data_IF_840710889378
#
_entry.id   IF_840710889378
#
_cell.length_a   1.000
_cell.length_b   1.000
_cell.length_c   1.000
_cell.angle_alpha   90.00
_cell.angle_beta   90.00
_cell.angle_gamma   90.00
#
_symmetry.space_group_name_H-M   'P 1'
#
loop_
_entity.id
_entity.type
_entity.pdbx_description
1 polymer ?
#
# COMPACT_ATOMS: atom_id res chain seq x y z
N UNK A 1 2.77 16.07 12.52
CA UNK A 1 3.28 15.64 11.47
C UNK A 1 3.68 16.35 10.62
N UNK A 2 4.83 16.00 10.31
CA UNK A 2 5.54 17.00 9.35
C UNK A 2 4.95 17.50 8.09
N UNK A 3 4.79 18.73 7.57
CA UNK A 3 4.25 19.05 6.35
C UNK A 3 5.10 18.26 4.97
N UNK A 4 5.96 17.90 5.55
CA UNK A 4 7.49 17.29 4.35
C UNK A 4 6.96 16.12 3.83
N UNK A 5 6.20 14.79 5.41
CA UNK A 5 6.38 13.85 4.98
C UNK A 5 4.40 13.16 4.65
N UNK A 6 4.01 14.23 4.88
CA UNK A 6 2.78 14.13 4.24
C UNK A 6 2.70 14.53 2.86
N UNK A 7 3.45 15.32 2.46
CA UNK A 7 3.52 15.51 0.77
C UNK A 7 4.26 14.35 0.14
N UNK A 8 5.02 13.44 0.72
CA UNK A 8 6.15 12.38 0.47
C UNK A 8 4.95 11.24 0.25
N UNK A 9 4.19 10.96 1.54
CA UNK A 9 2.74 10.22 1.20
C UNK A 9 1.74 10.25 0.02
N UNK A 10 1.62 11.43 -0.33
CA UNK A 10 0.95 11.85 -1.27
C UNK A 10 1.17 11.34 -2.36
N UNK A 11 2.22 11.36 -2.71
CA UNK A 11 2.49 11.09 -3.53
C UNK A 11 2.75 9.67 -3.98
N UNK A 12 3.70 9.34 -3.08
CA UNK A 12 3.24 7.75 -3.04
C UNK A 12 2.47 7.13 -3.18
N UNK A 13 0.87 7.72 -2.40
CA UNK A 13 -0.34 6.97 -2.24
C UNK A 13 -0.76 7.39 -3.93
N UNK A 14 -0.67 8.07 -4.83
CA UNK A 14 -1.12 8.15 -6.41
C UNK A 14 0.03 7.42 -6.89
N UNK A 15 1.02 6.44 -6.50
CA UNK A 15 1.45 5.72 -7.36
C UNK A 15 0.86 4.46 -6.90
N UNK A 16 0.54 3.86 -5.84
CA UNK A 16 -0.08 2.74 -5.04
C UNK A 16 -1.25 2.47 -5.02
N UNK A 17 -2.13 3.71 -5.80
CA UNK A 17 -3.81 3.86 -6.23
C UNK A 17 -3.41 3.16 -7.73
N UNK A 18 -2.83 3.16 -8.25
CA UNK A 18 -2.85 2.94 -9.95
C UNK A 18 -2.64 1.24 -10.17
N UNK A 19 -2.00 0.36 -8.98
CA UNK A 19 -1.32 -1.09 -8.52
C UNK A 19 -2.98 -1.82 -7.98
N UNK A 20 -4.12 -1.19 -7.14
CA UNK A 20 -5.17 -1.36 -6.80
C UNK A 20 -6.39 -1.97 -7.84
N UNK A 21 -6.99 -3.11 -7.35
CA UNK A 21 -8.23 -3.58 -7.96
C UNK A 21 -9.23 -2.71 -7.31
N UNK A 22 -10.18 -1.59 -7.87
CA UNK A 22 -11.04 -0.57 -7.49
C UNK A 22 -12.40 -1.90 -6.60
N UNK A 23 -12.45 -3.12 -7.33
CA UNK A 23 -13.57 -3.64 -6.53
C UNK A 23 -13.07 -4.70 -5.20
N UNK A 24 -12.05 -4.24 -5.24
CA UNK A 24 -11.40 -4.77 -3.98
C UNK A 24 -10.48 -3.95 -2.54
N UNK A 25 -10.72 -4.17 -1.00
CA UNK A 25 -9.98 -3.10 -0.32
C UNK A 25 -8.68 -3.15 -0.28
N UNK A 26 -7.58 -2.53 -0.25
CA UNK A 26 -6.56 -2.46 0.11
C UNK A 26 -6.15 -1.80 1.30
N UNK A 27 -5.01 -2.42 2.04
CA UNK A 27 -4.03 -1.78 3.17
C UNK A 27 -2.85 -1.29 2.84
N UNK A 28 -2.48 -0.18 3.96
CA UNK A 28 -0.94 -0.31 3.89
C UNK A 28 -0.52 -0.11 5.22
N UNK A 29 0.61 -1.09 5.34
CA UNK A 29 1.31 -1.58 6.54
C UNK A 29 2.22 -1.53 6.96
N UNK A 30 3.08 -1.29 7.95
CA UNK A 30 4.63 -1.57 8.68
C UNK A 30 4.98 -0.24 7.66
N UNK A 31 4.52 0.73 7.60
CA UNK A 31 5.12 2.25 7.25
C UNK A 31 6.80 2.50 8.16
N UNK A 32 7.63 2.72 7.15
CA UNK A 32 9.20 3.32 7.54
C UNK A 32 9.18 4.05 6.70
N UNK A 33 9.62 5.49 7.11
CA UNK A 33 10.30 6.69 6.43
C UNK A 33 11.60 6.83 6.67
N UNK A 34 12.31 7.10 5.67
CA UNK A 34 13.94 7.09 5.93
C UNK A 34 14.17 8.54 4.86
N UNK A 35 14.04 9.46 6.55
CA UNK A 35 14.09 10.96 6.01
C UNK A 35 15.54 11.21 5.00
N UNK A 36 17.13 10.52 5.18
CA UNK A 36 18.20 10.58 5.05
C UNK A 36 18.08 10.42 3.55
N UNK A 37 17.69 9.05 2.79
CA UNK A 37 17.87 8.52 2.17
C UNK A 37 16.06 9.36 1.01
N UNK A 38 15.32 9.44 1.78
CA UNK A 38 14.29 9.79 0.97
C UNK A 38 13.43 9.34 0.59
N UNK A 39 13.16 7.85 1.54
CA UNK A 39 12.31 7.33 0.77
C UNK A 39 10.98 6.30 2.39
N UNK A 40 10.39 6.39 1.33
CA UNK A 40 9.21 4.79 2.63
C UNK A 40 9.19 3.82 2.00
N UNK A 41 9.35 3.32 3.12
CA UNK A 41 9.22 1.55 2.86
C UNK A 41 7.95 1.40 3.55
N UNK A 42 7.23 0.13 2.91
CA UNK A 42 5.65 0.09 3.28
C UNK A 42 5.34 -1.69 2.55
N UNK A 43 4.67 -2.34 2.85
CA UNK A 43 3.48 -3.15 2.76
C UNK A 43 2.04 -2.81 1.84
N UNK A 44 2.24 -3.23 0.55
CA UNK A 44 0.32 -2.87 0.76
C UNK A 44 -0.07 -4.58 0.69
N UNK A 45 -1.26 -4.72 1.26
CA UNK A 45 -1.91 -5.82 0.76
C UNK A 45 -3.36 -5.53 0.41
N UNK A 46 -3.02 -5.82 -0.99
CA UNK A 46 -4.25 -6.11 -2.18
C UNK A 46 -4.37 -7.35 -2.84
N UNK A 47 -5.99 -7.55 -3.58
CA UNK A 47 -6.08 -8.33 -4.27
C UNK A 47 -5.47 -8.68 -5.37
N UNK A 48 -5.33 -9.37 -6.00
CA UNK A 48 -4.31 -9.90 -7.76
C UNK A 48 -4.83 -10.76 -8.34
N UNK A 49 -5.89 -11.06 -8.96
CA UNK A 49 -6.22 -12.06 -10.13
C UNK A 49 -5.47 -12.46 -10.79
N UNK A 50 -4.93 -13.41 -10.92
CA UNK A 50 -5.74 -14.57 -10.82
C UNK A 50 -5.00 -15.40 -8.75
N UNK A 51 -4.21 -14.87 -8.55
CA UNK A 51 -3.42 -14.99 -6.99
C UNK A 51 -4.26 -14.82 -6.05
N UNK A 52 -4.97 -14.10 -5.80
CA UNK A 52 -5.85 -13.69 -4.77
C UNK A 52 -5.32 -12.73 -3.48
N UNK A 53 -5.23 -12.50 -2.37
CA UNK A 53 -4.80 -12.00 -1.57
C UNK A 53 -3.29 -11.82 -1.09
N UNK A 54 -2.60 -10.91 -1.57
CA UNK A 54 -1.16 -10.94 -1.40
C UNK A 54 -0.77 -9.77 -0.66
N UNK A 55 0.31 -9.70 0.32
CA UNK A 55 1.28 -8.68 1.13
C UNK A 55 2.75 -8.50 -0.32
N UNK A 56 2.39 -7.56 -1.07
CA UNK A 56 3.55 -6.83 -1.44
C UNK A 56 4.25 -5.68 -0.84
N UNK A 57 5.61 -5.96 -0.41
CA UNK A 57 6.62 -4.87 0.17
C UNK A 57 7.29 -4.42 -1.02
N UNK A 58 7.42 -2.48 -0.68
CA UNK A 58 7.79 -1.37 -1.88
C UNK A 58 8.62 -0.66 -0.97
N UNK A 59 9.56 0.13 -1.67
CA UNK A 59 10.26 1.05 -1.40
C UNK A 59 9.81 2.33 -2.45
N UNK A 60 9.52 3.08 -2.14
CA UNK A 60 8.97 4.55 -2.62
C UNK A 60 10.29 5.44 -2.67
N UNK A 61 11.05 5.41 -3.59
CA UNK A 61 12.04 6.94 -3.53
C UNK A 61 11.46 7.99 -4.07
N UNK A 62 10.93 8.94 -2.95
CA UNK A 62 10.72 10.34 -3.52
C UNK A 62 11.33 11.16 -4.14
N UNK A 63 12.71 11.65 -4.45
CA UNK A 63 13.50 12.47 -4.87
C UNK A 63 13.15 11.97 -6.63
N UNK A 64 13.16 10.67 -7.10
CA UNK A 64 12.53 10.52 -8.78
C UNK A 64 11.42 9.77 -8.75
N UNK A 65 10.44 9.87 -7.68
CA UNK A 65 9.12 9.25 -7.72
C UNK A 65 8.87 7.77 -8.60
N UNK A 66 9.51 7.14 -7.84
CA UNK A 66 9.61 5.58 -8.09
C UNK A 66 9.21 4.88 -7.06
N UNK A 67 8.65 3.69 -7.32
CA UNK A 67 8.15 2.62 -6.45
C UNK A 67 8.43 1.49 -6.72
N UNK A 68 9.52 0.98 -6.37
CA UNK A 68 10.36 -0.40 -6.42
C UNK A 68 9.81 -1.70 -5.30
N UNK A 69 9.15 -2.96 -6.40
CA UNK A 69 8.58 -4.10 -5.99
C UNK A 69 10.26 -4.17 -4.86
N UNK A 70 9.96 -5.10 -3.72
CA UNK A 70 11.07 -6.30 -3.45
C UNK A 70 10.26 -6.98 -2.97
N UNK A 71 9.00 -7.31 -2.55
CA UNK A 71 8.94 -9.20 -2.32
C UNK A 71 7.34 -9.22 -2.38
N UNK A 72 6.76 -10.81 -2.53
CA UNK A 72 5.51 -10.58 -2.36
C UNK A 72 5.29 -11.94 -1.20
N UNK A 73 4.00 -11.72 -0.67
CA UNK A 73 3.28 -13.27 0.14
C UNK A 73 2.21 -13.12 -0.28
N UNK A 74 1.78 -14.24 -0.31
CA UNK A 74 0.07 -14.51 -0.45
C UNK A 74 -0.20 -15.13 0.76
N UNK A 75 -1.35 -14.29 1.58
CA UNK A 75 -1.85 -14.35 2.73
C UNK A 75 -3.05 -15.22 2.67
N UNK A 76 -2.65 -15.68 3.81
CA UNK A 76 -3.70 -16.97 4.52
C UNK A 76 -5.11 -16.48 5.14
N UNK A 77 -5.79 -17.23 4.98
CA UNK A 77 -7.13 -16.59 5.80
C UNK A 77 -6.82 -15.85 7.32
N UNK A 78 -5.95 -16.39 7.96
CA UNK A 78 -5.80 -16.23 9.54
C UNK A 78 -5.19 -15.11 9.33
N UNK A 79 -3.85 -14.62 8.33
CA UNK A 79 -3.47 -13.64 8.32
C UNK A 79 -4.45 -11.93 7.75
N UNK A 80 -5.35 -12.75 7.13
CA UNK A 80 -6.14 -11.04 6.67
C UNK A 80 -7.48 -11.22 7.54
N UNK A 81 -7.38 -12.12 8.68
CA UNK A 81 -8.49 -11.71 9.68
C UNK A 81 -7.71 -10.75 10.95
N UNK A 82 -6.42 -10.99 10.47
CA UNK A 82 -5.23 -9.63 11.42
C UNK A 82 -5.26 -8.11 10.94
N UNK A 83 -6.28 -8.23 9.85
CA UNK A 83 -6.03 -6.57 8.99
C UNK A 83 -7.46 -5.95 9.78
N UNK A 84 -6.66 -4.41 9.92
CA UNK A 84 -7.56 -4.06 11.01
C UNK A 84 -7.93 -2.81 10.04
N UNK A 85 -8.95 -1.89 10.61
CA UNK A 85 -9.60 -0.81 9.47
C UNK A 85 -8.73 0.53 9.93
N UNK A 86 -8.08 0.34 10.75
CA UNK A 86 -7.01 1.62 10.77
C UNK A 86 -5.86 1.47 10.31
N UNK A 87 -5.58 0.41 9.12
CA UNK A 87 -4.57 0.34 8.29
C UNK A 87 -5.03 0.37 7.04
N UNK A 88 -6.46 0.77 7.13
CA UNK A 88 -7.11 0.99 5.50
C UNK A 88 -6.55 2.09 4.56
N UNK A 89 -6.46 1.48 3.64
CA UNK A 89 -5.70 2.69 2.90
C UNK A 89 -6.75 2.62 1.49
N UNK A 90 -7.37 2.20 1.50
CA UNK A 90 -8.71 2.10 0.16
C UNK A 90 -9.82 1.45 0.61
N UNK A 91 -10.56 2.06 0.31
CA UNK A 91 -12.28 1.18 0.38
C UNK A 91 -12.82 1.18 -0.87
N UNK A 92 -13.51 0.04 -1.31
CA UNK A 92 -14.14 -0.45 -2.87
C UNK A 92 -15.49 1.00 -2.99
N UNK A 93 -15.67 1.59 -3.48
CA UNK A 93 -17.07 2.41 -3.14
C UNK A 93 -17.99 1.55 -3.53
N UNK A 94 -19.27 1.45 -2.91
CA UNK A 94 -20.77 0.45 -3.08
C UNK A 94 -21.18 0.86 -4.45
N UNK A 95 -20.82 -0.12 -5.43
CA UNK A 95 -21.40 -0.09 -6.87
C UNK A 95 -23.03 0.20 -6.13
N UNK A 96 -23.53 1.72 -7.08
CA UNK A 96 -24.85 1.43 -7.26
C UNK A 96 -25.44 0.51 -8.06
N UNK A 97 -26.00 -0.78 -7.40
CA UNK A 97 -26.68 -1.72 -7.99
C UNK A 97 -27.99 -1.03 -8.38
#
# INVERSE_FOLDING_TARGET
MSDKFAAWRATRDAKVRVLIDEKYPAWLLNETIDEENQTIQFDLVHYWPPYGWQRRHYTYEVEVDVLHFRGTHRLNAEERMKLKNEDLFYTPSPQSV
#
